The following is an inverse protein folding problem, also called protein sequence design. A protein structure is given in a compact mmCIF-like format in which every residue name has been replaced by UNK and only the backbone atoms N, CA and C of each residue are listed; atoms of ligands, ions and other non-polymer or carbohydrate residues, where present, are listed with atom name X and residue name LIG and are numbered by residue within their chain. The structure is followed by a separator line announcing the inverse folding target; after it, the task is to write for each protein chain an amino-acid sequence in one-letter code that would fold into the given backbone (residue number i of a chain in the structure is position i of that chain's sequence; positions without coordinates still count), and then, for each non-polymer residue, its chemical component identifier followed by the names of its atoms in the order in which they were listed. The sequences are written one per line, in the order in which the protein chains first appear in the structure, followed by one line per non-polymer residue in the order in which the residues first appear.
data_IF_289812106589
#
_entry.id   IF_289812106589
#
_cell.length_a   1.000
_cell.length_b   1.000
_cell.length_c   1.000
_cell.angle_alpha   90.00
_cell.angle_beta   90.00
_cell.angle_gamma   90.00
#
_symmetry.space_group_name_H-M   'P 1'
#
loop_
_entity.id
_entity.type
_entity.pdbx_description
1 polymer ?
#
# COMPACT_ATOMS: atom_id res chain seq x y z
N UNK A 1 -4.28 1.78 -5.46
CA UNK A 1 -3.14 1.58 -6.53
C UNK A 1 -2.88 2.66 -7.45
N UNK A 2 -1.51 3.07 -6.92
CA UNK A 2 -1.18 4.18 -8.22
C UNK A 2 -0.15 3.43 -8.83
N UNK A 3 -0.04 3.70 -10.31
CA UNK A 3 0.77 3.50 -11.27
C UNK A 3 1.90 4.53 -11.30
N UNK A 4 3.18 4.38 -11.25
CA UNK A 4 4.14 5.68 -11.42
C UNK A 4 5.24 5.00 -12.29
N UNK A 5 5.62 6.12 -13.47
CA UNK A 5 6.95 6.04 -13.78
C UNK A 5 8.11 6.21 -13.41
N UNK A 6 9.39 6.03 -13.87
CA UNK A 6 10.93 6.09 -13.02
C UNK A 6 10.97 7.37 -12.71
N UNK A 7 10.46 8.39 -12.88
CA UNK A 7 10.04 9.75 -12.36
C UNK A 7 9.80 10.33 -11.88
N UNK A 8 8.68 9.31 -11.29
CA UNK A 8 7.37 9.35 -10.26
C UNK A 8 6.13 10.40 -10.84
N UNK A 9 6.11 10.64 -11.90
CA UNK A 9 4.90 10.54 -12.62
C UNK A 9 3.95 9.99 -12.80
N UNK A 10 2.53 9.90 -12.23
CA UNK A 10 1.19 8.62 -12.47
C UNK A 10 1.05 8.84 -13.85
N UNK A 11 1.13 7.63 -13.81
CA UNK A 11 0.47 7.22 -15.44
C UNK A 11 -0.71 6.41 -15.16
N UNK A 12 -1.41 6.04 -13.97
CA UNK A 12 -2.64 5.43 -13.87
C UNK A 12 -2.56 5.04 -12.65
N UNK A 13 -4.37 5.20 -12.46
CA UNK A 13 -4.80 4.91 -10.79
C UNK A 13 -6.04 4.21 -11.13
N UNK A 14 -5.89 2.46 -10.05
CA UNK A 14 -6.81 2.01 -9.92
C UNK A 14 -7.67 1.88 -8.74
N UNK A 15 -8.81 1.84 -8.67
CA UNK A 15 -9.24 1.90 -7.07
C UNK A 15 -10.37 0.50 -7.11
N UNK A 16 -10.83 -0.46 -5.85
CA UNK A 16 -11.45 -1.32 -6.23
C UNK A 16 -12.53 -1.10 -5.03
N UNK A 17 -13.80 -0.57 -5.19
CA UNK A 17 -14.90 -0.47 -3.96
C UNK A 17 -15.54 -1.92 -3.99
N UNK A 18 -15.92 -2.18 -2.53
CA UNK A 18 -16.71 -3.21 -1.93
C UNK A 18 -16.93 -3.01 -0.75
N UNK A 19 -18.12 -1.78 -0.73
CA UNK A 19 -19.07 -1.03 0.42
C UNK A 19 -19.33 -2.12 1.31
N UNK A 20 -19.94 -3.20 0.38
CA UNK A 20 -20.86 -4.46 1.34
C UNK A 20 -19.63 -4.90 2.65
N UNK A 21 -18.44 -4.78 2.49
CA UNK A 21 -17.50 -5.19 3.32
C UNK A 21 -18.15 -4.50 5.01
N UNK A 22 -18.34 -3.46 5.02
CA UNK A 22 -18.15 -2.21 5.81
C UNK A 22 -19.28 -3.12 6.24
N UNK A 23 -20.74 -3.16 6.14
CA UNK A 23 -22.21 -3.70 6.57
C UNK A 23 -21.94 -4.07 7.83
N UNK A 24 -22.99 -4.29 8.48
CA UNK A 24 -23.17 -4.76 10.01
C UNK A 24 -23.56 -6.28 9.89
N UNK A 25 -22.79 -7.41 10.33
CA UNK A 25 -23.17 -8.70 9.73
C UNK A 25 -22.69 -9.10 8.70
N UNK A 26 -21.84 -8.49 7.87
CA UNK A 26 -21.12 -9.15 7.04
C UNK A 26 -20.15 -10.56 6.88
N UNK A 27 -19.74 -11.61 6.50
CA UNK A 27 -19.19 -12.51 7.32
C UNK A 27 -17.83 -12.19 7.21
N UNK A 28 -16.80 -12.71 8.37
CA UNK A 28 -15.30 -12.08 7.88
C UNK A 28 -14.52 -13.00 7.53
N UNK A 29 -15.19 -13.98 6.85
CA UNK A 29 -14.40 -14.99 5.61
C UNK A 29 -14.31 -14.28 4.17
N UNK A 30 -16.03 -14.13 3.79
CA UNK A 30 -16.49 -13.29 2.61
C UNK A 30 -15.82 -11.55 2.48
N UNK A 31 -15.35 -10.89 3.27
CA UNK A 31 -14.95 -9.62 3.53
C UNK A 31 -12.88 -10.22 3.37
N UNK A 32 -12.51 -11.45 3.89
CA UNK A 32 -11.18 -11.94 3.67
C UNK A 32 -11.19 -12.23 1.82
N UNK A 33 -12.09 -12.83 1.41
CA UNK A 33 -12.30 -13.45 0.21
C UNK A 33 -12.39 -12.43 -0.96
N UNK A 34 -13.29 -11.39 -0.59
CA UNK A 34 -13.10 -9.95 -1.57
C UNK A 34 -11.96 -9.45 -1.09
N UNK A 35 -11.28 -8.99 -0.52
CA UNK A 35 -10.09 -7.72 -0.34
C UNK A 35 -9.13 -8.87 -1.13
N UNK A 36 -8.90 -10.22 -0.98
CA UNK A 36 -7.69 -10.65 -1.97
C UNK A 36 -7.85 -10.82 -3.20
N UNK A 37 -9.07 -11.01 -3.56
CA UNK A 37 -9.46 -11.06 -5.04
C UNK A 37 -9.35 -9.46 -5.35
N UNK A 38 -9.82 -8.54 -4.89
CA UNK A 38 -9.25 -7.37 -5.16
C UNK A 38 -8.01 -7.11 -5.14
N UNK A 39 -7.00 -7.66 -3.71
CA UNK A 39 -5.80 -7.24 -4.42
C UNK A 39 -5.22 -7.67 -5.89
N UNK A 40 -5.85 -9.25 -5.91
CA UNK A 40 -5.40 -9.96 -7.20
C UNK A 40 -5.37 -8.95 -8.48
N UNK A 41 -6.47 -8.45 -8.83
CA UNK A 41 -7.02 -8.42 -9.67
C UNK A 41 -6.25 -6.45 -10.03
N UNK A 42 -5.95 -5.80 -8.98
CA UNK A 42 -4.72 -4.75 -8.70
C UNK A 42 -3.34 -5.07 -9.20
N UNK A 43 -3.34 -6.50 -8.89
CA UNK A 43 -1.73 -6.80 -9.21
C UNK A 43 -1.41 -7.70 -10.79
N UNK A 44 -2.32 -8.11 -10.87
CA UNK A 44 -3.10 -8.56 -12.33
C UNK A 44 -3.13 -7.15 -13.19
N UNK A 45 -3.86 -6.00 -12.91
CA UNK A 45 -3.79 -5.20 -13.94
C UNK A 45 -2.13 -4.07 -13.75
N UNK A 46 -1.45 -4.48 -12.87
CA UNK A 46 0.08 -3.86 -12.41
C UNK A 46 1.08 -4.35 -13.59
N UNK A 47 0.77 -5.75 -13.37
CA UNK A 47 1.56 -6.79 -14.56
C UNK A 47 0.97 -6.38 -15.78
N UNK A 48 0.28 -6.68 -16.26
CA UNK A 48 -0.48 -6.09 -17.81
C UNK A 48 0.11 -4.45 -18.08
N UNK A 49 -0.02 -3.60 -17.02
CA UNK A 49 0.65 -2.04 -17.60
C UNK A 49 2.16 -2.41 -17.41
N UNK A 50 3.14 -3.49 -17.74
CA UNK A 50 4.68 -3.78 -17.63
C UNK A 50 4.89 -3.11 -15.86
N UNK A 51 4.56 -3.07 -15.19
CA UNK A 51 4.88 -2.94 -13.46
C UNK A 51 5.75 -3.53 -13.31
N UNK A 52 7.41 -3.25 -12.92
CA UNK A 52 8.23 -4.47 -12.42
C UNK A 52 8.26 -4.62 -11.05
N UNK A 53 7.86 -3.57 -9.79
CA UNK A 53 8.43 -2.86 -8.60
C UNK A 53 7.01 -2.92 -7.91
N UNK A 54 7.03 -3.44 -6.82
CA UNK A 54 5.76 -3.02 -5.88
C UNK A 54 6.02 -2.30 -4.60
N UNK A 55 5.54 -1.12 -4.60
CA UNK A 55 5.83 -0.98 -2.79
C UNK A 55 4.31 -1.09 -2.53
N UNK A 56 4.65 -1.48 -1.29
CA UNK A 56 3.53 -2.11 -0.12
C UNK A 56 4.13 -0.95 1.42
N UNK A 57 2.72 -0.51 1.86
CA UNK A 57 3.08 0.05 2.88
C UNK A 57 3.51 -0.73 4.55
N UNK A 58 4.56 -0.33 4.92
CA UNK A 58 5.23 -0.99 6.05
C UNK A 58 4.16 -1.05 7.17
N UNK A 59 3.18 -1.90 7.42
CA UNK A 59 2.54 -1.50 8.93
C UNK A 59 3.30 -2.55 9.73
N UNK A 60 4.61 -2.74 10.00
CA UNK A 60 5.03 -2.91 11.34
C UNK A 60 5.50 -1.51 11.96
N UNK A 61 5.42 -0.41 10.85
CA UNK A 61 6.52 0.82 11.39
C UNK A 61 5.19 1.65 11.90
N UNK A 62 3.79 1.35 11.95
CA UNK A 62 2.49 1.70 12.78
C UNK A 62 3.28 1.53 14.18
N UNK A 63 3.29 2.85 14.75
CA UNK A 63 3.76 3.01 15.89
C UNK A 63 2.11 2.59 17.02
N UNK A 64 2.22 2.01 17.81
CA UNK A 64 1.13 1.96 18.96
C UNK A 64 0.78 3.46 19.52
N UNK A 65 0.19 4.55 19.40
CA UNK A 65 0.36 5.62 20.11
C UNK A 65 -0.50 4.93 21.21
N UNK A 66 0.07 5.04 22.31
CA UNK A 66 -0.27 4.72 23.44
C UNK A 66 -1.40 5.63 24.09
N UNK A 67 -2.53 5.92 24.22
CA UNK A 67 -3.63 6.54 24.67
C UNK A 67 -4.84 5.70 25.92
N UNK A 68 -5.10 6.30 26.69
CA UNK A 68 -6.04 5.52 27.50
C UNK A 68 -7.69 4.94 26.78
N UNK A 69 -7.36 3.61 26.99
CA UNK A 69 -8.22 2.85 25.97
C UNK A 69 -9.59 2.76 27.02
N UNK A 70 -10.72 3.15 25.68
CA UNK A 70 -12.26 2.68 25.82
C UNK A 70 -12.47 1.38 24.95
N UNK A 71 -12.91 0.81 25.93
CA UNK A 71 -13.03 -0.93 25.95
C UNK A 71 -13.81 -0.94 24.36
N UNK A 72 -14.56 -0.19 24.02
CA UNK A 72 -15.27 -1.01 22.74
C UNK A 72 -14.56 -0.45 21.55
N UNK A 73 -13.69 0.42 21.72
CA UNK A 73 -12.73 0.79 20.36
C UNK A 73 -11.44 -0.28 20.25
N UNK A 74 -11.36 -0.51 21.18
CA UNK A 74 -9.96 -1.29 21.12
C UNK A 74 -9.93 -2.45 20.49
N UNK A 75 -11.14 -3.37 20.66
CA UNK A 75 -11.65 -4.62 20.26
C UNK A 75 -11.39 -4.71 18.66
N UNK A 76 -11.90 -3.33 17.90
CA UNK A 76 -12.25 -3.26 16.37
C UNK A 76 -11.07 -2.55 15.86
N UNK A 77 -10.07 -1.87 16.70
CA UNK A 77 -8.77 -1.81 15.96
C UNK A 77 -8.27 -2.66 16.15
N UNK A 78 -7.69 -3.68 16.57
CA UNK A 78 -7.57 -4.86 16.95
C UNK A 78 -7.15 -5.53 15.47
N UNK A 79 -8.56 -5.91 15.62
CA UNK A 79 -8.94 -6.78 14.40
C UNK A 79 -9.12 -5.94 12.78
N UNK A 80 -9.11 -4.68 13.25
CA UNK A 80 -8.66 -4.45 11.49
C UNK A 80 -7.05 -3.89 11.25
N UNK A 81 -6.37 -4.00 12.13
CA UNK A 81 -5.06 -3.98 12.43
C UNK A 81 -4.49 -5.97 11.81
N UNK A 82 -4.95 -6.63 12.26
CA UNK A 82 -4.82 -7.88 12.22
C UNK A 82 -5.23 -8.03 10.44
N UNK A 83 -6.35 -7.48 9.94
CA UNK A 83 -6.89 -7.58 8.92
C UNK A 83 -5.93 -7.10 7.61
N UNK A 84 -5.64 -6.14 8.27
CA UNK A 84 -4.18 -5.36 7.23
C UNK A 84 -2.84 -6.05 7.25
N UNK A 85 -2.80 -6.33 8.52
CA UNK A 85 -1.69 -7.18 8.36
C UNK A 85 -1.69 -9.30 7.46
N UNK A 86 -2.47 -9.68 7.34
CA UNK A 86 -3.20 -10.09 6.89
C UNK A 86 -2.93 -10.33 5.33
N UNK A 87 -3.78 -8.91 4.91
CA UNK A 87 -3.71 -8.55 3.39
C UNK A 87 -2.32 -8.10 3.16
N UNK A 88 -1.39 -7.62 3.77
CA UNK A 88 -0.22 -7.13 3.31
C UNK A 88 0.74 -8.74 3.55
N UNK A 89 0.52 -9.41 4.03
CA UNK A 89 1.53 -10.81 3.62
C UNK A 89 1.09 -11.65 2.63
N UNK A 90 -0.59 -11.74 2.34
CA UNK A 90 -0.93 -12.32 1.04
C UNK A 90 -0.65 -11.35 -0.31
N UNK A 91 -0.50 -10.17 0.06
CA UNK A 91 0.07 -9.30 -1.40
C UNK A 91 1.46 -9.50 -1.77
N UNK A 92 2.80 -9.58 -0.61
CA UNK A 92 3.88 -9.71 -0.68
C UNK A 92 3.87 -11.16 -0.96
N UNK A 93 3.05 -12.29 -0.93
CA UNK A 93 3.26 -13.25 -1.93
C UNK A 93 2.91 -13.39 -3.20
N UNK A 94 1.72 -12.76 -3.43
CA UNK A 94 1.08 -12.50 -4.57
C UNK A 94 1.64 -12.18 -5.76
N UNK A 95 2.81 -10.84 -5.31
CA UNK A 95 2.97 -9.85 -5.90
C UNK A 95 4.18 -10.65 -6.40
N UNK A 96 5.30 -11.81 -5.59
CA UNK A 96 6.01 -11.89 -5.65
C UNK A 96 6.09 -13.34 -6.71
N UNK A 97 5.09 -13.90 -6.56
CA UNK A 97 4.24 -14.87 -7.80
C UNK A 97 4.53 -14.92 -8.96
N UNK A 98 3.73 -12.83 -9.83
CA UNK A 98 3.96 -12.67 -10.55
C UNK A 98 4.95 -11.93 -10.88
N UNK A 99 6.09 -12.09 -10.69
CA UNK A 99 7.59 -11.76 -10.71
C UNK A 99 8.23 -10.12 -10.73
N UNK A 100 7.36 -9.66 -9.71
CA UNK A 100 7.46 -8.60 -9.52
C UNK A 100 8.90 -8.60 -7.94
N UNK A 101 9.26 -7.17 -7.89
CA UNK A 101 10.09 -6.50 -6.83
C UNK A 101 9.43 -6.82 -6.32
N UNK A 102 9.62 -6.70 -4.60
CA UNK A 102 8.71 -6.17 -3.94
C UNK A 102 9.22 -5.31 -2.18
N UNK A 103 9.11 -3.81 -2.73
CA UNK A 103 9.70 -3.42 -1.29
C UNK A 103 8.48 -2.53 -0.38
N UNK A 104 8.57 -2.94 1.03
CA UNK A 104 7.93 -2.26 1.78
C UNK A 104 8.64 -0.68 2.20
N UNK A 105 7.87 0.13 2.49
CA UNK A 105 8.02 1.82 2.16
C UNK A 105 7.20 1.70 3.81
N UNK A 106 7.90 2.75 4.78
CA UNK A 106 7.59 3.67 5.72
C UNK A 106 6.59 4.75 5.68
N UNK A 107 5.18 4.23 6.07
CA UNK A 107 4.55 4.97 5.26
C UNK A 107 4.49 6.63 6.20
N UNK A 108 5.24 6.76 6.92
CA UNK A 108 5.04 7.68 8.44
C UNK A 108 4.85 9.20 7.43
N UNK A 109 4.22 10.17 7.62
CA UNK A 109 4.13 11.27 6.95
C UNK A 109 2.90 10.92 5.45
N UNK A 110 2.47 10.26 5.38
CA UNK A 110 1.84 9.68 3.62
C UNK A 110 0.75 10.18 3.89
N UNK A 111 -0.49 10.21 4.61
CA UNK A 111 -1.09 10.07 4.84
C UNK A 111 -1.93 11.64 4.99
N UNK A 112 -0.75 12.78 5.26
CA UNK A 112 -0.67 13.97 5.59
C UNK A 112 -0.53 14.30 4.38
N UNK A 113 0.70 13.90 3.86
CA UNK A 113 1.27 14.60 2.61
C UNK A 113 -0.09 13.96 1.25
N UNK A 114 -0.70 12.66 1.41
CA UNK A 114 -1.73 12.67 0.48
C UNK A 114 -2.62 13.55 0.43
N UNK A 115 -2.93 13.78 2.17
CA UNK A 115 -4.25 15.02 1.87
C UNK A 115 -3.99 16.23 1.43
N UNK A 116 -2.63 16.27 1.81
CA UNK A 116 -2.20 17.85 0.70
C UNK A 116 -2.21 17.41 -0.63
N UNK A 117 -1.89 17.01 -1.33
CA UNK A 117 -2.01 16.37 -2.58
C UNK A 117 -2.97 15.97 -3.13
N UNK A 118 -4.39 15.88 -2.58
CA UNK A 118 -5.32 14.86 -3.22
C UNK A 118 -5.91 16.28 -3.89
N UNK A 119 -5.92 17.78 -3.23
CA UNK A 119 -6.49 18.90 -3.83
C UNK A 119 -5.97 19.21 -5.06
N UNK A 120 -4.84 19.17 -5.68
CA UNK A 120 -3.79 19.56 -6.17
C UNK A 120 -3.75 18.46 -7.72
N UNK A 121 -4.20 17.16 -7.18
CA UNK A 121 -3.81 16.21 -8.21
C UNK A 121 -5.43 15.80 -8.78
N UNK A 122 -6.66 16.17 -8.19
CA UNK A 122 -7.99 15.71 -8.45
C UNK A 122 -8.16 14.35 -8.18
N UNK A 123 -7.47 13.74 -7.15
CA UNK A 123 -7.23 12.39 -6.38
C UNK A 123 -7.84 12.29 -5.29
N UNK A 124 -8.83 11.14 -4.77
CA UNK A 124 -9.25 10.91 -3.79
C UNK A 124 -7.90 10.73 -2.48
N UNK A 125 -7.67 11.00 -1.68
CA UNK A 125 -7.23 10.73 -0.50
C UNK A 125 -6.37 9.21 -0.21
N UNK A 126 -6.69 7.88 -0.31
CA UNK A 126 -6.46 7.43 -1.07
C UNK A 126 -5.57 7.09 -1.34
N UNK A 127 -5.86 7.12 -3.30
CA UNK A 127 -5.23 7.33 -4.06
C UNK A 127 -3.65 7.84 -4.20
N UNK A 128 -4.18 9.46 -3.79
CA UNK A 128 -3.08 10.31 -3.67
C UNK A 128 -1.97 9.83 -2.15
N UNK A 129 -2.71 8.70 -1.13
CA UNK A 129 -1.52 8.36 -0.16
C UNK A 129 -0.63 7.14 -0.82
N UNK A 130 -1.62 6.07 -1.78
CA UNK A 130 -0.91 4.86 -2.68
C UNK A 130 0.11 6.47 -3.42
N UNK A 131 -0.14 6.85 -4.17
CA UNK A 131 0.70 8.11 -5.24
C UNK A 131 2.34 8.16 -4.13
N UNK A 132 2.38 8.56 -3.02
CA UNK A 132 3.20 8.73 -1.90
C UNK A 132 4.04 7.39 -1.85
N UNK A 133 3.48 6.73 -1.16
CA UNK A 133 4.34 5.20 -0.90
C UNK A 133 4.80 5.22 -2.44
N UNK A 134 4.37 5.68 -3.47
CA UNK A 134 5.20 4.89 -4.59
C UNK A 134 6.75 5.93 -4.75
N UNK A 135 5.93 7.37 -4.65
CA UNK A 135 7.43 8.53 -4.72
C UNK A 135 8.24 7.84 -3.75
N UNK A 136 7.94 7.76 -2.50
CA UNK A 136 8.55 7.31 -0.95
C UNK A 136 9.51 6.23 -1.56
N UNK A 137 8.78 5.16 -2.02
CA UNK A 137 9.37 3.92 -2.46
C UNK A 137 10.77 4.13 -3.77
N UNK A 138 10.23 5.04 -4.98
CA UNK A 138 11.31 5.35 -6.07
C UNK A 138 12.50 6.31 -5.64
N UNK A 139 12.10 6.81 -4.44
CA UNK A 139 13.56 7.57 -3.72
C UNK A 139 14.13 6.59 -3.22
N UNK A 140 14.03 5.64 -2.57
CA UNK A 140 14.39 5.00 -1.87
C UNK A 140 15.62 3.85 -2.77
N UNK A 141 14.77 3.71 -3.84
CA UNK A 141 15.50 2.59 -5.38
C UNK A 141 16.54 3.55 -5.64
N UNK A 142 16.38 4.80 -5.94
CA UNK A 142 17.45 5.85 -6.54
C UNK A 142 18.59 6.03 -5.62
N UNK A 143 17.84 6.07 -4.23
CA UNK A 143 19.50 6.45 -3.13
C UNK A 143 20.45 4.90 -2.80
N UNK A 144 19.71 4.12 -2.90
CA UNK A 144 20.01 2.92 -2.45
C UNK A 144 20.96 1.64 -4.06
N UNK A 145 20.74 2.25 -5.29
CA UNK A 145 21.49 2.03 -6.75
C UNK A 145 22.39 2.72 -6.29
N UNK A 146 22.57 4.03 -5.64
CA UNK A 146 23.95 5.21 -6.74
C UNK A 146 25.30 4.38 -5.19
N UNK A 147 24.48 4.15 -4.06
CA UNK A 147 25.92 3.44 -3.13
C UNK A 147 26.12 2.10 -3.54
N UNK A 148 25.39 1.19 -4.41
CA UNK A 148 25.96 -0.06 -4.30
C UNK A 148 27.23 0.23 -5.93
N UNK A 149 27.04 1.23 -6.87
CA UNK A 149 27.77 1.52 -7.64
C UNK A 149 29.12 2.22 -7.35
N UNK A 150 28.79 2.88 -6.21
CA UNK A 150 30.05 3.49 -5.57
C UNK A 150 31.02 2.14 -4.99
N UNK A 151 30.54 1.26 -4.55
CA UNK A 151 31.32 -0.16 -4.02
C UNK A 151 31.88 -0.73 -5.06
N UNK A 152 31.31 -0.78 -5.96
CA UNK A 152 31.63 -1.55 -7.26
C UNK A 152 32.89 -1.20 -7.85
N UNK A 153 33.36 0.25 -7.77
CA UNK A 153 34.02 1.35 -8.24
C UNK A 153 35.60 1.25 -7.60
N UNK A 154 35.31 0.64 -6.09
CA UNK A 154 36.31 0.91 -5.04
C UNK A 154 37.62 -0.41 -4.82
#
# INVERSE_FOLDING_TARGET
MAILDGDGIIRDVRVEHFPEVNSPGFPKSKAKDLRLKALSRLLDYAYYHGVSVVFFEDLSMIKRKGGKVVRSKKGNRKASNFAKKELLEHGITMALKRGFEVFLVNPTGSSKLGRELSRGLDLDIHSSSAFVIGLLGLNYLKTHKHSQKEEQFR
#
